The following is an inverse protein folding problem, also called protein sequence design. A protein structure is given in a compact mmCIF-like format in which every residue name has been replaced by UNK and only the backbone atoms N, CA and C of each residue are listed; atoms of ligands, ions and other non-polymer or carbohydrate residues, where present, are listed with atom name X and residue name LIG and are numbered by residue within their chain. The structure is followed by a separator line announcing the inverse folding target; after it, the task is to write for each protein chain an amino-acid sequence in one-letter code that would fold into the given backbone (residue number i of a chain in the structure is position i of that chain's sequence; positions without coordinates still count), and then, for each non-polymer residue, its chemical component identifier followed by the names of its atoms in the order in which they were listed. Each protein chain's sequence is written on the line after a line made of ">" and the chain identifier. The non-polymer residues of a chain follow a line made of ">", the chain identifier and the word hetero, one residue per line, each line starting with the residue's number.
data_IF_125033139136
#
_entry.id   IF_125033139136
#
_cell.length_a   1.000
_cell.length_b   1.000
_cell.length_c   1.000
_cell.angle_alpha   90.00
_cell.angle_beta   90.00
_cell.angle_gamma   90.00
#
_symmetry.space_group_name_H-M   'P 1'
#
loop_
_entity.id
_entity.type
_entity.pdbx_description
1 polymer ?
#
# COMPACT_ATOMS: atom_id res chain seq x y z
N UNK A 1 11.92 6.20 -0.08
CA UNK A 1 13.07 7.49 -1.29
C UNK A 1 12.23 9.08 -1.16
N UNK A 2 11.00 8.96 -1.72
CA UNK A 2 10.41 10.00 -2.06
C UNK A 2 10.58 11.24 -0.25
N UNK A 3 10.82 11.11 0.56
CA UNK A 3 10.68 12.23 1.38
C UNK A 3 12.32 12.54 1.44
N UNK A 4 13.09 11.90 1.03
CA UNK A 4 14.64 12.35 0.66
C UNK A 4 14.41 13.48 -0.67
N UNK A 5 13.69 13.08 -2.02
CA UNK A 5 13.60 13.72 -2.45
C UNK A 5 12.65 15.13 -2.85
N UNK A 6 12.00 14.91 -1.60
CA UNK A 6 11.01 15.58 -1.06
C UNK A 6 11.49 17.11 0.04
N UNK A 7 12.80 16.68 0.39
CA UNK A 7 13.41 17.29 1.53
C UNK A 7 12.65 16.87 2.75
N UNK A 8 11.78 15.85 3.04
CA UNK A 8 10.91 15.90 4.36
C UNK A 8 11.47 14.77 5.46
N UNK A 9 11.42 15.04 6.67
CA UNK A 9 11.59 14.25 7.93
C UNK A 9 11.03 12.87 7.30
N UNK A 10 12.23 11.62 7.43
CA UNK A 10 12.13 9.97 7.35
C UNK A 10 11.02 9.70 8.25
N UNK A 11 10.18 8.72 8.42
CA UNK A 11 9.70 8.15 9.76
C UNK A 11 8.50 8.28 10.08
N UNK A 12 8.13 8.28 11.25
CA UNK A 12 6.43 8.77 11.51
C UNK A 12 6.32 10.09 12.24
N UNK A 13 6.46 11.13 11.33
CA UNK A 13 6.03 12.16 11.90
C UNK A 13 4.59 12.80 11.22
N UNK A 14 4.09 14.35 12.01
CA UNK A 14 2.88 14.61 11.65
C UNK A 14 2.75 15.32 10.00
N UNK A 15 1.88 15.09 9.48
CA UNK A 15 1.98 16.42 7.87
C UNK A 15 3.47 15.30 7.39
N UNK A 16 3.56 14.36 7.04
CA UNK A 16 4.18 13.68 6.47
C UNK A 16 4.01 13.39 4.81
N UNK A 17 2.90 14.03 4.38
CA UNK A 17 2.56 14.37 2.97
C UNK A 17 2.52 15.41 2.37
N UNK A 18 3.17 15.41 1.09
CA UNK A 18 3.80 16.48 0.16
C UNK A 18 2.35 16.97 -0.20
N UNK A 19 1.19 16.60 -0.13
CA UNK A 19 -0.11 17.62 -0.83
C UNK A 19 -0.79 17.53 0.22
N UNK A 20 -0.97 17.24 1.65
CA UNK A 20 -1.92 18.26 2.68
C UNK A 20 -1.28 17.93 3.72
N UNK A 21 -1.45 18.21 4.88
CA UNK A 21 -1.29 18.35 6.13
C UNK A 21 -2.22 17.24 6.74
N UNK A 22 -1.53 16.07 6.29
CA UNK A 22 -2.67 14.66 7.14
C UNK A 22 -1.68 14.26 8.12
N UNK A 23 -2.77 14.48 9.64
CA UNK A 23 -2.06 13.93 10.80
C UNK A 23 -2.31 12.30 11.05
N UNK A 24 -0.90 11.78 10.75
CA UNK A 24 -0.45 10.44 10.84
C UNK A 24 -1.24 10.07 12.19
N UNK A 25 -1.22 11.15 13.61
CA UNK A 25 -1.48 10.71 14.72
C UNK A 25 -3.13 10.79 15.23
N UNK A 26 -4.02 11.13 14.21
CA UNK A 26 -5.24 11.41 14.51
C UNK A 26 -6.22 10.57 13.73
N UNK A 27 -5.74 9.44 14.39
CA UNK A 27 -6.73 8.00 13.98
C UNK A 27 -7.85 7.81 14.29
N UNK A 28 -8.70 8.41 14.97
CA UNK A 28 -10.26 8.46 15.06
C UNK A 28 -10.83 8.96 13.90
N UNK A 29 -9.72 10.05 13.58
CA UNK A 29 -10.34 10.94 12.33
C UNK A 29 -10.04 10.15 10.70
N UNK A 30 -9.57 9.10 10.55
CA UNK A 30 -8.39 8.75 9.45
C UNK A 30 -9.41 8.60 8.51
N UNK A 31 -10.38 7.95 8.62
CA UNK A 31 -11.96 7.12 7.89
C UNK A 31 -13.04 8.71 7.91
N UNK A 32 -12.99 9.06 9.02
CA UNK A 32 -14.31 10.06 8.53
C UNK A 32 -13.48 11.97 8.00
N UNK A 33 -12.23 11.93 7.87
CA UNK A 33 -12.01 13.34 7.48
C UNK A 33 -11.52 13.05 6.06
N UNK A 34 -11.82 13.48 5.06
CA UNK A 34 -11.07 13.86 3.80
C UNK A 34 -10.43 14.67 3.46
N UNK A 35 -10.83 16.18 4.32
CA UNK A 35 -10.93 17.39 4.02
C UNK A 35 -9.15 17.78 4.60
N UNK A 36 -8.27 17.00 4.83
CA UNK A 36 -7.26 17.89 5.25
C UNK A 36 -6.23 19.27 4.27
N UNK A 37 -6.02 20.22 5.47
CA UNK A 37 -5.98 21.32 4.88
C UNK A 37 -4.68 21.28 3.79
N UNK A 38 -5.17 21.49 2.63
CA UNK A 38 -4.24 21.89 1.19
C UNK A 38 -2.24 22.10 1.67
N UNK A 39 -1.47 21.59 0.97
CA UNK A 39 -0.02 22.14 1.19
C UNK A 39 0.08 23.03 0.56
N UNK A 40 0.44 24.28 0.63
CA UNK A 40 0.88 25.27 -0.20
C UNK A 40 1.85 25.23 -0.92
N UNK A 41 3.35 25.16 -0.02
CA UNK A 41 4.46 24.85 -0.59
C UNK A 41 5.47 23.82 0.47
N UNK A 42 6.44 23.63 -0.22
CA UNK A 42 7.14 22.64 0.67
C UNK A 42 9.03 23.37 1.31
N UNK A 43 8.24 24.17 1.64
CA UNK A 43 9.68 25.63 2.78
C UNK A 43 10.60 25.07 3.55
N UNK A 44 11.40 24.79 2.98
CA UNK A 44 12.40 24.10 4.47
C UNK A 44 12.47 24.88 6.02
N UNK A 45 12.69 24.24 6.54
CA UNK A 45 12.37 24.49 7.82
C UNK A 45 11.08 24.61 8.62
N UNK A 46 9.94 24.21 7.37
CA UNK A 46 8.29 24.35 8.20
C UNK A 46 8.58 23.23 8.54
N UNK A 47 7.15 22.45 9.60
CA UNK A 47 6.66 21.79 9.86
C UNK A 47 7.90 20.50 9.54
N UNK A 48 7.40 19.58 8.52
CA UNK A 48 8.20 18.10 8.32
C UNK A 48 9.18 18.29 7.38
N UNK A 49 9.76 19.47 6.74
CA UNK A 49 10.83 19.76 5.77
C UNK A 49 12.04 19.97 6.21
N UNK A 50 13.06 19.34 5.96
CA UNK A 50 13.78 19.92 6.81
C UNK A 50 15.26 20.20 5.22
N UNK A 51 14.57 19.93 4.36
CA UNK A 51 15.53 20.01 2.95
C UNK A 51 15.30 20.90 1.92
N UNK A 52 15.75 21.70 1.38
CA UNK A 52 15.02 21.87 0.21
C UNK A 52 14.55 20.51 -1.05
N UNK A 53 13.74 21.02 -1.50
CA UNK A 53 13.07 19.62 -2.65
C UNK A 53 13.38 19.29 -3.27
N UNK A 54 13.92 18.25 -4.36
CA UNK A 54 15.20 18.01 -5.13
C UNK A 54 14.14 17.66 -6.15
N UNK A 55 12.81 17.61 -6.36
CA UNK A 55 12.22 17.17 -7.11
C UNK A 55 10.59 17.90 -7.22
N UNK A 56 10.01 18.48 -7.86
CA UNK A 56 8.90 19.44 -7.80
C UNK A 56 7.61 18.28 -7.93
N UNK A 57 6.59 18.02 -6.26
CA UNK A 57 5.98 17.70 -6.03
C UNK A 57 5.12 16.74 -6.91
N UNK A 58 4.52 17.53 -8.00
CA UNK A 58 4.07 17.31 -9.27
C UNK A 58 4.20 15.99 -10.41
N UNK A 59 5.75 16.41 -10.26
CA UNK A 59 6.50 15.22 -11.36
C UNK A 59 6.61 13.99 -10.00
N UNK A 60 6.23 13.49 -8.77
CA UNK A 60 6.21 12.63 -7.87
C UNK A 60 4.94 11.73 -8.52
N UNK A 61 5.69 10.41 -9.16
CA UNK A 61 4.31 10.04 -8.84
C UNK A 61 4.80 8.47 -7.92
N UNK A 62 3.13 8.08 -7.41
CA UNK A 62 3.26 7.29 -6.55
C UNK A 62 2.91 5.95 -7.15
N UNK A 63 4.09 4.63 -6.72
CA UNK A 63 4.13 4.11 -7.31
C UNK A 63 3.10 2.71 -7.08
N UNK A 64 2.56 1.83 -7.80
CA UNK A 64 1.27 1.19 -7.87
C UNK A 64 1.38 0.07 -6.84
N UNK A 65 2.77 -0.57 -7.43
CA UNK A 65 2.98 -2.22 -6.62
C UNK A 65 3.42 -1.46 -5.28
N UNK A 66 3.99 -0.67 -4.59
CA UNK A 66 4.07 -0.02 -3.43
C UNK A 66 2.85 -0.02 -2.47
N UNK A 67 1.48 0.51 -3.52
CA UNK A 67 0.25 0.78 -2.80
C UNK A 67 -0.40 -0.35 -2.59
N UNK A 68 -0.55 -1.18 -3.56
CA UNK A 68 -1.25 -2.49 -3.32
C UNK A 68 -0.32 -3.25 -2.39
N UNK A 69 1.01 -3.73 -2.27
CA UNK A 69 1.78 -4.56 -1.03
C UNK A 69 1.28 -3.89 0.32
N UNK A 70 1.23 -2.28 0.10
CA UNK A 70 0.92 -1.92 1.64
C UNK A 70 -0.72 -2.27 1.88
N UNK A 71 -1.68 -2.38 0.88
CA UNK A 71 -2.83 -2.42 0.95
C UNK A 71 -3.22 -3.75 1.79
N UNK A 72 -2.45 -4.65 0.99
CA UNK A 72 -2.53 -6.02 1.43
C UNK A 72 -1.84 -6.52 2.75
N UNK A 73 -0.72 -5.63 2.97
CA UNK A 73 -0.34 -5.67 4.30
C UNK A 73 -1.65 -5.18 5.44
N UNK A 74 -1.97 -3.81 5.33
CA UNK A 74 -3.14 -3.67 6.43
C UNK A 74 -4.29 -4.91 6.38
N UNK A 75 -4.59 -5.39 5.44
CA UNK A 75 -5.55 -6.06 5.26
C UNK A 75 -5.07 -7.66 6.03
N UNK A 76 -3.73 -8.19 5.97
CA UNK A 76 -3.93 -9.13 6.68
C UNK A 76 -3.38 -8.92 8.54
N UNK A 77 -2.80 -7.42 8.41
CA UNK A 77 -2.86 -6.99 9.89
C UNK A 77 -3.81 -6.73 10.56
N UNK A 78 -5.23 -6.73 9.89
CA UNK A 78 -6.67 -6.81 10.37
C UNK A 78 -7.33 -7.57 10.41
N UNK A 79 -6.76 -9.08 9.82
CA UNK A 79 -7.27 -10.27 10.32
C UNK A 79 -7.09 -11.10 11.35
N UNK A 80 -8.49 -11.43 12.06
CA UNK A 80 -8.42 -12.52 13.68
C UNK A 80 -7.33 -13.51 13.62
N UNK A 81 -6.79 -13.37 14.62
CA UNK A 81 -5.36 -14.31 14.36
C UNK A 81 -5.73 -15.68 15.01
N UNK A 82 -6.60 -15.32 15.54
CA UNK A 82 -7.17 -17.19 15.91
C UNK A 82 -8.13 -17.94 15.25
N UNK A 83 -8.43 -16.91 13.77
CA UNK A 83 -9.57 -17.72 12.95
C UNK A 83 -9.10 -18.65 11.55
N UNK A 84 -9.57 -19.20 11.16
CA UNK A 84 -9.01 -20.28 10.01
C UNK A 84 -8.47 -19.51 8.80
N UNK A 85 -9.10 -18.34 8.54
CA UNK A 85 -8.46 -17.45 7.34
C UNK A 85 -6.82 -17.30 7.68
N UNK A 86 -6.50 -16.97 9.00
CA UNK A 86 -4.58 -16.57 9.83
C UNK A 86 -4.25 -18.00 9.34
N UNK A 87 -5.09 -19.55 10.04
CA UNK A 87 -4.69 -20.45 9.94
C UNK A 87 -4.31 -20.76 8.54
N UNK A 88 -5.03 -20.93 7.73
CA UNK A 88 -4.60 -21.41 6.60
C UNK A 88 -3.47 -20.86 5.32
N UNK A 89 -3.70 -18.88 6.30
CA UNK A 89 -2.32 -18.28 5.42
C UNK A 89 -1.03 -18.71 6.19
N UNK A 90 -0.98 -19.39 7.60
CA UNK A 90 0.44 -19.63 8.02
C UNK A 90 0.48 -21.12 7.13
N UNK A 91 -0.13 -22.37 7.01
CA UNK A 91 -0.32 -23.25 6.00
C UNK A 91 0.27 -22.99 5.15
N UNK A 92 -0.57 -22.03 4.25
CA UNK A 92 0.28 -21.51 2.46
C UNK A 92 1.57 -21.39 2.53
N UNK A 93 2.11 -20.35 3.47
CA UNK A 93 3.09 -19.80 4.22
C UNK A 93 4.05 -20.79 5.20
N UNK A 94 4.74 -22.08 4.93
CA UNK A 94 5.60 -22.51 6.25
C UNK A 94 6.61 -21.99 6.24
N UNK A 95 7.34 -21.04 5.18
CA UNK A 95 8.92 -20.75 5.54
C UNK A 95 8.34 -18.96 6.18
N UNK A 96 7.58 -18.68 5.91
CA UNK A 96 7.11 -17.21 6.41
C UNK A 96 7.50 -17.41 8.20
N UNK A 97 7.84 -17.36 8.95
CA UNK A 97 7.40 -16.88 10.62
C UNK A 97 6.28 -16.09 11.00
N UNK A 98 5.29 -16.79 11.69
CA UNK A 98 4.35 -16.22 12.26
C UNK A 98 4.48 -14.73 12.64
N UNK A 99 4.94 -14.34 13.05
CA UNK A 99 5.43 -12.72 13.36
C UNK A 99 5.62 -11.67 11.72
N UNK A 100 6.28 -12.52 10.92
CA UNK A 100 6.25 -11.98 9.47
C UNK A 100 4.56 -11.98 8.71
N UNK A 101 3.80 -13.01 8.85
CA UNK A 101 2.46 -13.50 8.67
C UNK A 101 1.32 -11.99 9.41
N UNK A 102 1.66 -11.81 10.93
CA UNK A 102 1.08 -10.76 11.77
C UNK A 102 1.36 -9.45 11.41
N UNK A 103 2.81 -8.88 10.68
CA UNK A 103 2.82 -8.00 10.18
C UNK A 103 2.59 -7.23 9.05
N UNK A 104 2.06 -8.70 8.27
CA UNK A 104 1.90 -8.25 6.65
C UNK A 104 3.25 -8.33 6.18
N UNK A 105 3.96 -8.89 5.87
CA UNK A 105 5.14 -8.98 5.47
C UNK A 105 5.09 -9.81 4.12
N UNK A 106 4.45 -9.57 3.10
CA UNK A 106 4.75 -10.28 1.79
C UNK A 106 5.60 -9.71 0.83
N UNK A 107 6.60 -9.92 -0.40
CA UNK A 107 6.89 -9.96 -1.50
C UNK A 107 5.71 -10.09 -2.31
N UNK A 108 6.33 -10.05 -3.94
CA UNK A 108 5.23 -9.74 -4.69
C UNK A 108 4.65 -10.70 -5.30
N UNK A 109 5.76 -12.27 -5.14
CA UNK A 109 5.88 -13.49 -5.77
C UNK A 109 4.73 -14.10 -4.46
N UNK A 110 4.72 -13.26 -3.50
CA UNK A 110 3.65 -14.00 -2.44
C UNK A 110 2.77 -13.87 -2.02
N UNK A 111 1.99 -12.43 -2.33
CA UNK A 111 0.54 -12.36 -2.79
C UNK A 111 0.12 -13.07 -3.97
N UNK A 112 1.03 -12.71 -4.98
CA UNK A 112 0.93 -13.34 -6.70
C UNK A 112 0.15 -14.95 -5.70
N UNK A 113 0.73 -15.92 -4.86
CA UNK A 113 0.67 -17.15 -4.45
C UNK A 113 -0.52 -16.91 -3.84
N UNK A 114 -0.70 -15.91 -3.11
CA UNK A 114 -1.86 -16.09 -2.41
C UNK A 114 -3.48 -15.47 -3.12
N UNK A 115 -3.31 -14.82 -4.01
CA UNK A 115 -4.36 -14.56 -5.12
C UNK A 115 -4.67 -15.52 -5.88
N UNK A 116 -4.01 -16.66 -6.46
CA UNK A 116 -3.99 -17.85 -6.89
C UNK A 116 -5.27 -19.19 -5.74
N UNK A 117 -5.00 -18.75 -4.24
CA UNK A 117 -5.13 -19.93 -3.53
C UNK A 117 -6.98 -19.54 -3.77
N UNK A 118 -7.49 -20.06 -3.99
CA UNK A 118 -9.11 -20.07 -3.79
C UNK A 118 -9.49 -20.44 -2.59
N UNK A 119 -9.19 -22.03 -1.78
CA UNK A 119 -9.08 -22.36 -1.00
C UNK A 119 -8.74 -21.05 0.24
N UNK A 120 -8.09 -20.14 0.42
CA UNK A 120 -7.65 -18.82 1.14
C UNK A 120 -9.36 -17.92 1.90
N UNK A 121 -9.87 -17.82 0.22
CA UNK A 121 -10.75 -16.74 0.22
C UNK A 121 -12.61 -18.27 0.91
N UNK A 122 -12.23 -18.86 1.15
CA UNK A 122 -13.37 -19.87 1.33
C UNK A 122 -13.34 -19.77 3.65
N UNK A 123 -12.33 -19.93 3.45
CA UNK A 123 -11.80 -19.74 4.60
C UNK A 123 -12.41 -17.99 5.73
N UNK A 124 -12.37 -17.47 4.36
CA UNK A 124 -12.93 -15.84 5.30
C UNK A 124 -14.59 -15.87 5.95
N UNK A 125 -14.69 -14.92 6.60
CA UNK A 125 -16.12 -14.00 7.19
C UNK A 125 -16.28 -13.30 6.24
N UNK A 126 -17.46 -13.00 5.87
CA UNK A 126 -18.30 -11.77 5.47
C UNK A 126 -17.39 -10.55 5.57
N UNK A 127 -17.13 -10.28 6.30
CA UNK A 127 -16.36 -8.63 6.54
C UNK A 127 -14.86 -8.57 5.58
N UNK A 128 -14.38 -10.40 5.99
CA UNK A 128 -12.85 -10.66 5.23
C UNK A 128 -13.14 -10.74 4.35
N UNK A 129 -14.11 -11.48 3.84
CA UNK A 129 -14.24 -11.39 2.25
C UNK A 129 -14.65 -10.51 1.79
N UNK A 130 -15.54 -9.16 1.71
CA UNK A 130 -15.93 -8.46 1.60
C UNK A 130 -14.54 -7.47 0.94
N UNK A 131 -13.91 -7.46 2.04
CA UNK A 131 -12.47 -6.60 1.72
C UNK A 131 -11.51 -7.32 1.08
N UNK A 132 -11.56 -8.46 0.75
CA UNK A 132 -10.93 -9.34 0.10
C UNK A 132 -11.12 -9.19 -1.37
N UNK A 133 -12.48 -9.24 -1.45
CA UNK A 133 -12.70 -9.38 -2.77
C UNK A 133 -13.05 -7.75 -4.02
N UNK A 134 -12.76 -7.18 -3.07
CA UNK A 134 -12.48 -5.94 -3.20
C UNK A 134 -11.12 -5.26 -3.65
N UNK A 135 -10.47 -6.18 -3.13
CA UNK A 135 -8.62 -5.99 -3.47
C UNK A 135 -8.26 -6.55 -4.66
N UNK A 136 -9.41 -7.86 -4.82
CA UNK A 136 -9.13 -8.66 -6.28
C UNK A 136 -10.17 -7.83 -7.27
N UNK A 137 -10.52 -7.15 -7.26
CA UNK A 137 -11.34 -6.78 -8.23
C UNK A 137 -10.54 -6.26 -9.79
N UNK A 138 -11.03 -6.62 -10.46
CA UNK A 138 -10.56 -6.14 -11.66
C UNK A 138 -11.05 -4.76 -12.16
N UNK A 139 -9.69 -3.99 -12.76
CA UNK A 139 -9.72 -2.67 -13.07
C UNK A 139 -8.91 -1.77 -11.96
N UNK A 140 -9.05 -2.57 -10.41
CA UNK A 140 -8.26 -1.38 -9.81
C UNK A 140 -6.97 -1.67 -9.58
N UNK A 141 -6.14 -3.28 -10.17
CA UNK A 141 -4.58 -3.14 -10.11
C UNK A 141 -4.59 -2.94 -11.89
N UNK A 142 -5.35 -3.03 -12.88
CA UNK A 142 -5.72 -2.68 -14.34
C UNK A 142 -4.38 -1.98 -14.73
N UNK A 143 -4.13 -2.27 -16.17
CA UNK A 143 -3.41 -1.30 -16.78
C UNK A 143 -4.13 -0.43 -17.56
N UNK A 144 -5.44 -0.09 -17.31
CA UNK A 144 -5.76 0.83 -17.54
C UNK A 144 -6.88 1.56 -16.62
N UNK A 145 -6.67 2.13 -16.19
CA UNK A 145 -7.88 3.10 -15.08
C UNK A 145 -9.26 2.70 -15.57
N UNK A 146 -9.83 2.15 -14.99
CA UNK A 146 -11.02 2.00 -15.17
C UNK A 146 -12.17 2.95 -15.32
N UNK A 147 -13.14 3.06 -15.98
CA UNK A 147 -14.40 4.81 -16.40
C UNK A 147 -14.99 5.01 -14.77
N UNK A 148 -14.94 3.64 -13.70
CA UNK A 148 -16.14 3.54 -12.43
C UNK A 148 -14.63 3.70 -11.22
N UNK A 149 -13.06 3.78 -11.43
CA UNK A 149 -12.10 3.96 -10.64
C UNK A 149 -12.56 4.58 -9.47
N UNK A 150 -13.39 5.14 -9.15
CA UNK A 150 -13.09 6.31 -7.88
C UNK A 150 -14.00 5.51 -7.06
N UNK A 151 -15.53 5.25 -8.04
CA UNK A 151 -16.50 4.11 -7.48
C UNK A 151 -15.53 2.53 -6.65
N UNK A 152 -14.91 2.01 -7.36
CA UNK A 152 -14.22 0.63 -6.76
C UNK A 152 -13.05 1.15 -5.93
N UNK A 153 -12.49 2.16 -5.83
CA UNK A 153 -11.70 2.95 -4.74
C UNK A 153 -12.23 2.95 -3.45
N UNK A 154 -13.34 3.64 -3.68
CA UNK A 154 -14.34 4.17 -2.28
C UNK A 154 -14.83 3.01 -1.95
N UNK A 155 -15.53 1.89 -2.42
CA UNK A 155 -15.95 0.58 -2.03
C UNK A 155 -14.87 -0.32 -1.42
N UNK A 156 -13.62 -0.48 -1.92
CA UNK A 156 -12.43 -1.09 -1.21
C UNK A 156 -12.25 -0.40 -0.18
N UNK A 157 -12.24 1.06 0.05
CA UNK A 157 -11.98 1.69 1.21
C UNK A 157 -12.86 1.67 2.65
N UNK A 158 -14.03 1.70 2.03
CA UNK A 158 -15.14 1.14 2.80
C UNK A 158 -15.24 -0.13 3.42
N UNK A 159 -14.69 -1.19 2.45
CA UNK A 159 -15.00 -2.64 3.11
C UNK A 159 -13.48 -3.13 3.73
N UNK A 160 -12.40 -2.05 3.56
CA UNK A 160 -11.29 -2.25 4.38
C UNK A 160 -11.55 -1.63 6.15
N UNK A 161 -12.25 -0.14 5.74
CA UNK A 161 -12.43 0.34 7.57
C UNK A 161 -13.40 -0.74 8.07
N UNK A 162 -14.52 -1.20 7.29
CA UNK A 162 -15.25 -2.37 8.37
C UNK A 162 -14.85 -3.01 8.65
N UNK A 163 -13.67 -3.79 7.94
CA UNK A 163 -13.08 -4.90 8.26
C UNK A 163 -11.52 -4.55 9.38
N UNK A 164 -11.63 -3.02 9.81
CA UNK A 164 -10.79 -2.78 10.67
C UNK A 164 -9.17 -2.28 10.51
N UNK A 165 -9.15 -2.70 9.21
CA UNK A 165 -8.05 -1.87 8.66
C UNK A 165 -7.56 -0.28 8.68
N UNK A 166 -6.21 -0.27 9.25
CA UNK A 166 -5.43 0.79 9.65
C UNK A 166 -5.45 1.85 8.37
N UNK A 167 -5.51 2.84 8.78
CA UNK A 167 -4.81 4.27 7.23
C UNK A 167 -3.69 4.35 7.64
N UNK A 168 -2.81 3.44 6.45
CA UNK A 168 -1.34 3.98 6.34
C UNK A 168 -1.61 5.11 5.27
N UNK A 169 -0.17 5.98 5.30
CA UNK A 169 -0.20 7.21 4.29
C UNK A 169 -0.46 6.43 2.54
N UNK A 170 -0.36 5.58 1.98
CA UNK A 170 -1.17 5.15 1.23
C UNK A 170 -2.46 4.68 0.92
N UNK A 171 -3.03 4.04 2.45
CA UNK A 171 -4.44 4.18 2.01
C UNK A 171 -4.88 5.26 2.00
N UNK A 172 -4.65 6.60 2.58
CA UNK A 172 -4.83 7.75 2.60
C UNK A 172 -4.52 8.52 1.59
N UNK A 173 -3.37 8.11 0.84
CA UNK A 173 -3.26 8.46 -0.87
C UNK A 173 -4.76 8.03 -1.51
N UNK A 174 -5.38 7.14 -1.59
CA UNK A 174 -6.27 6.96 -2.13
C UNK A 174 -7.21 7.08 -1.98
N UNK A 175 -7.43 7.67 -0.80
CA UNK A 175 -8.79 7.82 -0.31
C UNK A 175 -8.96 9.72 -0.57
N UNK A 176 -8.44 10.46 -0.22
CA UNK A 176 -8.37 11.90 -0.25
C UNK A 176 -7.74 12.15 -1.82
N UNK A 177 -6.74 11.40 -2.47
CA UNK A 177 -6.48 11.93 -4.13
C UNK A 177 -6.19 10.98 -4.95
N UNK A 178 -7.25 10.15 -5.22
CA UNK A 178 -7.53 9.92 -6.35
C UNK A 178 -7.58 9.78 -7.74
N UNK A 179 -7.33 11.27 -7.55
CA UNK A 179 -7.63 12.25 -8.99
C UNK A 179 -6.41 12.26 -9.57
N UNK A 180 -4.90 11.87 -8.56
CA UNK A 180 -3.62 11.90 -8.77
C UNK A 180 -2.91 10.99 -9.84
N UNK A 181 -4.27 9.97 -9.93
CA UNK A 181 -3.60 8.52 -10.66
C UNK A 181 -3.63 8.63 -12.02
N UNK A 182 -2.55 8.77 -12.49
CA UNK A 182 -2.79 8.61 -14.41
C UNK A 182 -3.31 7.32 -14.92
N UNK A 183 -4.12 7.55 -16.00
CA UNK A 183 -4.98 6.77 -16.73
C UNK A 183 -4.52 5.52 -16.56
N UNK A 184 -2.89 5.33 -17.24
CA UNK A 184 -2.15 4.27 -17.22
C UNK A 184 -1.30 3.70 -15.92
N UNK A 185 -1.74 3.04 -15.21
CA UNK A 185 -1.26 2.79 -13.80
C UNK A 185 -0.15 1.54 -14.00
N UNK A 186 -1.00 0.48 -14.96
CA UNK A 186 0.29 -0.40 -15.18
C UNK A 186 1.57 0.16 -16.32
N UNK A 187 1.98 1.26 -16.78
CA UNK A 187 2.98 1.36 -17.61
C UNK A 187 4.21 1.48 -16.59
N UNK A 188 3.34 2.47 -15.50
CA UNK A 188 4.03 3.12 -14.26
C UNK A 188 4.52 1.75 -12.91
N UNK A 189 4.33 0.50 -13.23
CA UNK A 189 4.61 -0.42 -12.07
C UNK A 189 6.12 -0.76 -12.59
N UNK A 190 6.20 -0.91 -10.85
CA UNK A 190 7.73 -1.14 -10.38
C UNK A 190 8.19 -2.63 -10.43
N UNK A 191 7.06 -3.35 -11.04
CA UNK A 191 7.18 -5.06 -11.05
C UNK A 191 8.59 -5.19 -11.53
N UNK A 192 8.64 -5.24 -12.62
CA UNK A 192 9.77 -5.57 -13.40
C UNK A 192 11.05 -4.64 -13.31
N UNK A 193 11.46 -3.66 -12.33
CA UNK A 193 12.09 -3.50 -11.58
C UNK A 193 12.72 -4.07 -10.28
N UNK A 194 11.89 -4.81 -9.56
CA UNK A 194 12.00 -6.04 -8.35
C UNK A 194 12.16 -7.02 -8.98
N UNK A 195 11.83 -7.21 -10.19
CA UNK A 195 11.95 -8.19 -10.61
C UNK A 195 13.46 -8.84 -10.90
N UNK A 196 14.15 -7.76 -11.87
CA UNK A 196 15.29 -7.21 -12.22
C UNK A 196 16.59 -7.35 -11.26
N UNK A 197 15.94 -6.81 -9.65
CA UNK A 197 16.70 -6.68 -8.54
C UNK A 197 16.80 -8.08 -7.95
N UNK A 198 15.74 -8.88 -7.71
CA UNK A 198 15.63 -10.38 -7.41
C UNK A 198 16.63 -11.04 -7.95
N UNK A 199 16.27 -10.70 -9.82
CA UNK A 199 17.64 -11.41 -10.84
C UNK A 199 18.71 -11.35 -10.51
N UNK A 200 18.99 -10.21 -10.30
CA UNK A 200 20.37 -9.66 -9.83
C UNK A 200 21.11 -9.81 -8.61
N UNK A 201 20.68 -10.12 -7.19
CA UNK A 201 20.70 -10.89 -6.07
C UNK A 201 20.76 -12.32 -6.47
N UNK A 202 20.14 -12.79 -7.21
CA UNK A 202 20.17 -14.39 -7.52
C UNK A 202 22.11 -14.37 -8.16
N UNK A 203 21.85 -13.45 -9.29
CA UNK A 203 23.42 -14.13 -9.90
C UNK A 203 23.99 -13.95 -9.26
N UNK A 204 24.20 -12.12 -8.14
CA UNK A 204 25.60 -12.21 -7.41
C UNK A 204 25.88 -13.11 -6.58
N UNK A 205 24.67 -13.45 -6.17
CA UNK A 205 25.37 -15.04 -4.90
C UNK A 205 25.88 -16.16 -5.30
N UNK A 206 25.55 -16.51 -6.88
CA UNK A 206 26.21 -17.26 -7.64
C UNK A 206 27.44 -16.86 -8.07
N UNK A 207 27.69 -15.97 -8.33
CA UNK A 207 28.94 -15.53 -8.64
C UNK A 207 30.30 -14.24 -7.82
N UNK A 208 29.58 -14.49 -6.68
CA UNK A 208 30.17 -13.69 -5.37
C UNK A 208 31.32 -14.51 -5.54
N UNK A 209 32.89 -13.97 -5.47
CA UNK A 209 33.98 -14.57 -5.01
C UNK A 209 34.61 -15.69 -6.12
N UNK A 210 33.39 -15.63 -7.41
CA UNK A 210 34.60 -16.29 -7.98
C UNK A 210 35.14 -15.85 -9.65
#
# INVERSE_FOLDING_TARGET
>A
MLAMLLGQQAGYTKGRRFLCLWDSRARDLHWTDADWSLRGALTAAEKNVINATLVPPEKVLLPPLHIKLELMKQFIKSLPKDRECFRCLCSTFPKLSEAKLKEGVFTGPDIQKLLSDSLFSETMGDKEKEAWDSYVVHGFWGNTKDPHYKTVVQHMLTAYEAQGCKMSLKVHFLHSHTDCFPETLGACSEDKGERFLQDIHNIERRYQGR
#
